data_IF_867109076273
#
_entry.id   IF_867109076273
#
_cell.length_a   1.000
_cell.length_b   1.000
_cell.length_c   1.000
_cell.angle_alpha   90.00
_cell.angle_beta   90.00
_cell.angle_gamma   90.00
#
_symmetry.space_group_name_H-M   'P 1'
#
loop_
_entity.id
_entity.type
_entity.pdbx_description
1 polymer ?
#
# COMPACT_ATOMS: atom_id res chain seq x y z
N UNK A 1 -6.36 17.08 20.52
CA UNK A 1 -5.74 15.84 19.23
C UNK A 1 -6.64 15.15 19.47
N UNK A 2 -7.44 14.88 18.50
CA UNK A 2 -8.52 13.64 18.58
C UNK A 2 -7.97 12.88 18.39
N UNK A 3 -8.33 11.78 19.36
CA UNK A 3 -8.13 10.20 19.61
C UNK A 3 -8.78 9.79 18.57
N UNK A 4 -8.38 8.55 17.68
CA UNK A 4 -9.17 7.68 16.46
C UNK A 4 -8.73 6.88 16.92
N UNK A 5 -9.70 6.01 16.43
CA UNK A 5 -9.37 4.20 16.42
C UNK A 5 -9.26 3.78 15.42
N UNK A 6 -7.73 3.52 14.96
CA UNK A 6 -6.88 3.47 13.59
C UNK A 6 -6.69 1.81 13.44
N UNK A 7 -7.37 1.29 14.84
CA UNK A 7 -7.60 -0.25 14.35
C UNK A 7 -8.39 -0.46 13.64
N UNK A 8 -9.55 0.36 13.63
CA UNK A 8 -10.99 0.42 12.62
C UNK A 8 -10.81 0.99 11.11
N UNK A 9 -9.81 1.91 11.08
CA UNK A 9 -9.37 2.42 10.03
C UNK A 9 -9.70 1.61 8.78
N UNK A 10 -10.68 2.05 7.40
CA UNK A 10 -11.64 1.69 6.45
C UNK A 10 -9.63 1.64 5.45
N UNK A 11 -10.52 1.29 4.35
CA UNK A 11 -9.24 0.88 3.37
C UNK A 11 -8.64 2.09 2.51
N UNK A 12 -7.27 2.30 2.09
CA UNK A 12 -6.57 3.53 1.85
C UNK A 12 -6.27 3.79 0.54
N UNK A 13 -7.20 5.07 0.43
CA UNK A 13 -6.95 5.58 -0.72
C UNK A 13 -6.21 6.60 -1.15
N UNK A 14 -5.80 6.96 -2.69
CA UNK A 14 -4.56 7.88 -3.00
C UNK A 14 -3.81 7.49 -3.97
N UNK A 15 -2.15 7.23 -3.65
CA UNK A 15 -1.18 7.21 -4.63
C UNK A 15 0.11 6.70 -3.41
N UNK A 16 1.09 5.69 -4.47
CA UNK A 16 2.02 5.68 -4.36
C UNK A 16 3.05 6.23 -5.05
N UNK A 17 4.22 6.33 -4.85
CA UNK A 17 5.23 7.46 -5.21
C UNK A 17 6.56 6.72 -5.65
N UNK A 18 7.16 6.31 -6.43
CA UNK A 18 8.64 5.66 -6.21
C UNK A 18 9.66 6.65 -5.68
N UNK A 19 10.58 5.58 -4.77
CA UNK A 19 11.62 5.98 -4.04
C UNK A 19 12.59 6.73 -5.24
N UNK A 20 13.01 5.99 -5.62
CA UNK A 20 13.89 6.42 -6.97
C UNK A 20 13.92 7.20 -8.09
N UNK A 21 12.52 7.38 -8.46
CA UNK A 21 12.49 8.14 -9.46
C UNK A 21 10.74 9.18 -9.38
N UNK A 22 10.65 9.22 -8.48
CA UNK A 22 8.74 9.97 -8.53
C UNK A 22 7.77 9.36 -9.14
N UNK A 23 7.61 8.25 -9.83
CA UNK A 23 6.78 7.76 -10.72
C UNK A 23 5.53 7.28 -10.24
N UNK A 24 4.40 7.87 -10.54
CA UNK A 24 3.16 7.71 -9.15
C UNK A 24 2.31 6.90 -9.93
N UNK A 25 1.66 6.18 -9.28
CA UNK A 25 0.48 5.16 -9.44
C UNK A 25 -0.56 5.18 -8.13
N UNK A 26 -1.34 5.70 -8.94
CA UNK A 26 -2.89 5.86 -8.43
C UNK A 26 -3.46 4.65 -7.61
N UNK A 27 -3.99 4.50 -5.98
CA UNK A 27 -4.00 3.51 -5.73
C UNK A 27 -5.93 3.80 -5.44
N UNK A 28 -6.89 3.38 -6.07
CA UNK A 28 -8.28 3.16 -5.51
C UNK A 28 -8.74 2.21 -4.52
N UNK A 29 -7.77 1.74 -4.15
CA UNK A 29 -7.88 1.16 -2.41
C UNK A 29 -6.81 0.01 -2.80
N UNK A 30 -6.43 0.32 -1.06
CA UNK A 30 -5.75 -0.76 -0.43
C UNK A 30 -6.61 -1.45 1.18
N UNK A 31 -6.80 -2.69 0.76
CA UNK A 31 -7.22 -2.92 2.12
C UNK A 31 -6.31 -4.01 2.29
N UNK A 32 -6.18 -3.73 3.65
CA UNK A 32 -5.15 -4.63 4.50
C UNK A 32 -6.15 -5.61 5.37
N UNK A 33 -5.56 -7.27 5.21
CA UNK A 33 -6.27 -8.18 6.23
C UNK A 33 -6.61 -7.49 7.73
N UNK A 34 -7.63 -7.97 7.87
CA UNK A 34 -7.97 -7.54 9.31
C UNK A 34 -7.04 -7.81 10.46
N UNK A 35 -6.02 -8.69 10.52
CA UNK A 35 -5.47 -9.06 11.77
C UNK A 35 -4.50 -8.01 11.70
N UNK A 36 -3.99 -7.25 10.44
CA UNK A 36 -2.92 -6.69 10.19
C UNK A 36 -2.70 -4.49 10.13
N UNK A 37 -4.38 -4.37 10.44
CA UNK A 37 -4.65 -2.77 11.11
C UNK A 37 -4.29 -2.70 12.00
N UNK A 38 -4.26 -3.56 13.13
CA UNK A 38 -3.63 -3.32 14.40
C UNK A 38 -2.09 -3.12 14.11
N UNK A 39 -1.16 -3.46 13.69
CA UNK A 39 -0.38 -3.52 13.08
C UNK A 39 0.05 -2.15 12.52
N UNK A 40 -0.58 -1.72 11.97
CA UNK A 40 -0.14 -0.61 10.85
C UNK A 40 -0.58 0.52 12.01
N UNK A 41 -1.56 0.58 12.75
CA UNK A 41 -2.18 1.28 13.46
C UNK A 41 -0.74 1.55 14.92
N UNK A 42 -0.27 0.72 15.31
CA UNK A 42 1.03 0.85 15.78
C UNK A 42 1.91 1.78 15.39
N UNK A 43 2.36 1.28 14.04
CA UNK A 43 3.26 2.02 13.13
C UNK A 43 2.79 3.53 13.09
N UNK A 44 1.68 3.51 12.69
CA UNK A 44 1.62 5.70 12.42
C UNK A 44 1.45 6.15 13.74
N UNK A 45 1.03 5.42 14.68
CA UNK A 45 1.06 5.86 16.42
C UNK A 45 1.95 6.02 16.55
N UNK A 46 3.57 5.17 16.35
CA UNK A 46 5.14 5.68 17.52
C UNK A 46 5.67 5.68 16.09
N UNK A 47 5.13 5.89 14.79
CA UNK A 47 5.99 6.38 13.64
C UNK A 47 7.02 5.26 13.38
N UNK A 48 7.01 4.66 13.78
CA UNK A 48 8.46 3.25 13.83
C UNK A 48 8.01 1.98 13.40
N UNK A 49 8.88 1.69 12.51
CA UNK A 49 8.56 -0.07 12.09
C UNK A 49 9.53 -0.90 12.69
N UNK A 50 9.06 -1.77 13.47
CA UNK A 50 10.10 -3.06 14.18
C UNK A 50 9.60 -4.00 13.46
N UNK A 51 10.44 -5.46 13.54
CA UNK A 51 10.38 -6.49 13.34
C UNK A 51 9.04 -6.68 13.09
N UNK A 52 8.08 -6.80 14.26
CA UNK A 52 6.94 -7.17 14.24
C UNK A 52 5.82 -6.81 13.91
N UNK A 53 5.84 -5.15 13.49
CA UNK A 53 5.42 -4.75 12.32
C UNK A 53 5.85 -4.34 11.27
N UNK A 54 6.79 -5.05 10.24
CA UNK A 54 7.50 -4.97 9.20
C UNK A 54 6.18 -5.80 7.63
N UNK A 55 5.51 -6.74 8.22
CA UNK A 55 5.48 -7.42 7.30
C UNK A 55 3.80 -7.67 7.43
N UNK A 56 2.97 -7.46 6.31
CA UNK A 56 1.74 -7.39 6.01
C UNK A 56 0.88 -8.34 5.01
N UNK A 57 -0.05 -8.00 4.84
CA UNK A 57 -1.14 -8.90 3.82
C UNK A 57 -1.85 -7.55 3.28
N UNK A 58 -1.64 -7.39 2.18
CA UNK A 58 -3.38 -6.67 1.68
C UNK A 58 -3.96 -7.51 1.03
N UNK A 59 -5.27 -7.63 1.54
CA UNK A 59 -6.30 -8.75 1.28
C UNK A 59 -6.78 -8.34 -0.28
N UNK A 60 -6.75 -7.03 -0.70
CA UNK A 60 -7.35 -5.83 -1.98
C UNK A 60 -6.32 -5.03 -2.01
N UNK A 61 -5.44 -5.03 -3.81
CA UNK A 61 -5.12 -3.79 -3.76
C UNK A 61 -5.87 -3.54 -5.03
N UNK A 62 -6.25 -2.19 -5.03
CA UNK A 62 -6.85 -1.32 -6.87
C UNK A 62 -5.83 -0.35 -7.17
N UNK A 63 -5.60 -0.72 -8.27
CA UNK A 63 -4.57 0.76 -8.99
C UNK A 63 -5.38 1.00 -10.69
N UNK A 64 -5.07 2.16 -10.75
CA UNK A 64 -5.50 2.70 -12.07
C UNK A 64 -4.33 2.10 -13.00
N UNK A 65 -5.08 1.58 -14.29
CA UNK A 65 -3.76 0.86 -15.19
C UNK A 65 -2.33 1.79 -15.74
N UNK A 66 -2.77 2.55 -16.11
CA UNK A 66 -2.03 4.16 -16.38
C UNK A 66 -0.49 3.35 -15.42
N UNK A 67 -0.51 3.47 -14.60
CA UNK A 67 0.29 3.17 -13.28
C UNK A 67 0.58 1.46 -13.21
N UNK A 68 0.47 0.61 -14.02
CA UNK A 68 -0.07 -0.86 -13.97
C UNK A 68 1.91 -1.02 -14.07
N UNK A 69 2.65 -0.75 -15.32
CA UNK A 69 4.16 -0.80 -15.62
C UNK A 69 4.55 -0.67 -14.85
N UNK A 70 4.67 0.60 -14.04
CA UNK A 70 5.03 1.02 -12.96
C UNK A 70 5.45 0.03 -11.65
N UNK A 71 4.19 -0.13 -11.48
CA UNK A 71 3.84 -1.15 -10.57
C UNK A 71 4.80 -2.52 -10.21
N UNK A 72 4.28 -3.05 -11.67
CA UNK A 72 4.76 -4.28 -11.82
C UNK A 72 6.39 -4.52 -12.06
N UNK A 73 6.82 -3.56 -12.29
CA UNK A 73 8.24 -3.43 -12.63
C UNK A 73 9.24 -3.99 -12.16
N UNK A 74 10.03 -5.20 -12.19
CA UNK A 74 11.00 -5.55 -11.43
C UNK A 74 10.46 -6.63 -10.30
N UNK A 75 8.79 -6.83 -10.46
CA UNK A 75 8.50 -7.90 -9.26
C UNK A 75 8.15 -9.42 -10.74
N UNK A 76 8.55 -9.91 -11.96
CA UNK A 76 8.41 -10.85 -12.48
C UNK A 76 9.91 -10.90 -13.03
N UNK A 77 10.23 -12.59 -12.55
CA UNK A 77 12.07 -13.22 -13.05
C UNK A 77 11.68 -13.93 -14.61
N UNK A 78 10.58 -13.38 -14.97
CA UNK A 78 10.26 -13.93 -16.44
C UNK A 78 10.32 -12.57 -17.28
N UNK A 79 11.53 -12.79 -18.52
CA UNK A 79 11.52 -12.10 -19.40
C UNK A 79 10.91 -12.31 -20.76
N UNK A 80 10.22 -10.87 -21.37
CA UNK A 80 10.24 -11.39 -22.59
C UNK A 80 11.61 -11.29 -23.72
N UNK A 81 11.46 -12.35 -24.49
CA UNK A 81 12.97 -11.91 -25.35
C UNK A 81 12.32 -12.28 -26.74
N UNK A 82 11.97 -11.53 -27.48
CA UNK A 82 11.61 -11.75 -28.91
C UNK A 82 10.11 -12.96 -28.58
N UNK A 83 9.63 -13.76 -29.21
CA UNK A 83 8.59 -14.68 -29.11
C UNK A 83 8.55 -15.94 -27.94
N UNK A 84 9.93 -15.66 -26.82
CA UNK A 84 9.92 -16.67 -25.57
C UNK A 84 10.03 -16.25 -24.82
N UNK A 85 9.48 -16.23 -23.94
CA UNK A 85 9.28 -16.12 -22.22
C UNK A 85 10.43 -16.86 -21.73
N UNK A 86 11.97 -16.18 -21.16
CA UNK A 86 12.60 -16.79 -20.07
C UNK A 86 12.98 -16.44 -18.81
N UNK A 87 13.09 -17.45 -18.19
CA UNK A 87 13.53 -17.19 -16.58
C UNK A 87 14.94 -16.00 -16.47
N UNK A 88 14.96 -15.14 -15.63
CA UNK A 88 15.59 -14.11 -15.56
C UNK A 88 16.74 -14.92 -14.63
N UNK A 89 17.98 -14.47 -14.75
CA UNK A 89 18.89 -14.95 -13.61
C UNK A 89 19.26 -13.72 -12.84
N UNK A 90 18.49 -13.13 -13.48
CA UNK A 90 18.39 -11.21 -12.39
C UNK A 90 17.96 -11.26 -11.40
N UNK A 91 18.08 -10.71 -9.75
CA UNK A 91 17.46 -11.23 -8.56
C UNK A 91 16.30 -10.07 -9.22
N UNK A 92 15.09 -10.41 -8.25
CA UNK A 92 13.80 -10.00 -8.19
C UNK A 92 14.41 -8.69 -7.88
N UNK A 93 13.62 -7.63 -8.20
CA UNK A 93 13.84 -5.65 -7.38
C UNK A 93 13.26 -5.12 -7.52
N UNK A 94 11.86 -5.29 -6.92
CA UNK A 94 11.05 -4.72 -6.81
C UNK A 94 10.77 -3.76 -6.56
N UNK A 95 9.93 -2.48 -7.12
CA UNK A 95 9.95 -1.42 -6.88
C UNK A 95 9.26 -0.89 -5.36
N UNK A 96 10.01 0.13 -4.97
CA UNK A 96 9.84 0.69 -3.24
C UNK A 96 9.03 1.92 -3.92
N UNK A 97 8.35 2.33 -2.62
CA UNK A 97 7.25 3.55 -3.10
C UNK A 97 7.26 4.13 -1.52
N UNK A 98 6.86 5.71 -1.68
CA UNK A 98 6.54 6.29 -0.33
C UNK A 98 5.00 6.24 -0.73
N UNK A 99 3.86 5.79 0.35
CA UNK A 99 2.12 5.92 -0.16
C UNK A 99 2.03 7.48 0.55
N UNK A 100 1.39 7.82 0.01
CA UNK A 100 -0.18 9.38 0.46
C UNK A 100 -0.95 8.73 0.72
N UNK A 101 -2.03 8.15 1.55
CA UNK A 101 -3.10 7.91 1.79
C UNK A 101 -4.08 8.85 2.43
N UNK A 102 -5.14 8.52 2.23
CA UNK A 102 -6.76 8.88 2.56
C UNK A 102 -7.39 7.43 2.97
N UNK A 103 -7.75 8.03 4.48
CA UNK A 103 -8.68 6.95 5.03
C UNK A 103 -9.65 7.61 5.97
N UNK A 104 -10.41 6.73 6.41
CA UNK A 104 -11.69 6.85 7.44
C UNK A 104 -11.43 6.17 9.01
N UNK A 105 -11.31 6.93 10.11
CA UNK A 105 -11.05 6.10 10.94
C UNK A 105 -12.02 7.00 12.20
N UNK A 106 -13.16 6.15 13.09
CA UNK A 106 -14.03 6.28 14.30
C UNK A 106 -13.22 7.23 15.08
N UNK A 107 -13.50 8.08 15.78
CA UNK A 107 -13.12 8.58 17.17
C UNK A 107 -13.71 7.46 18.47
N UNK A 108 -12.52 7.25 19.23
CA UNK A 108 -11.98 6.09 20.40
C UNK A 108 -13.31 5.89 20.88
N UNK A 109 -13.88 7.19 21.38
CA UNK A 109 -15.34 6.89 22.69
C UNK A 109 -16.64 7.06 21.70
N UNK A 110 -16.50 7.52 20.33
CA UNK A 110 -17.64 7.30 19.72
C UNK A 110 -17.43 6.70 18.22
N UNK A 111 -18.15 5.34 18.12
CA UNK A 111 -17.87 4.89 16.50
C UNK A 111 -18.87 5.40 15.22
N UNK A 112 -20.10 6.52 15.50
CA UNK A 112 -20.89 7.05 14.72
C UNK A 112 -20.23 8.58 14.38
N UNK A 113 -18.70 9.18 14.99
CA UNK A 113 -18.15 9.86 14.28
C UNK A 113 -17.11 9.17 13.48
N UNK A 114 -16.95 9.80 12.24
CA UNK A 114 -16.42 9.78 11.49
C UNK A 114 -15.09 10.20 11.12
N UNK A 115 -13.43 10.08 10.86
CA UNK A 115 -12.85 11.23 10.69
C UNK A 115 -11.89 10.66 9.56
N UNK A 116 -12.35 11.68 8.56
CA UNK A 116 -10.59 11.76 7.63
C UNK A 116 -9.60 11.70 7.91
N UNK A 117 -8.52 10.96 7.49
CA UNK A 117 -7.51 11.33 7.82
C UNK A 117 -6.29 10.48 6.78
N UNK A 118 -5.50 11.95 6.79
CA UNK A 118 -3.82 11.59 5.75
C UNK A 118 -3.16 10.55 6.34
N UNK A 119 -2.48 9.72 5.67
CA UNK A 119 -1.85 8.43 5.94
C UNK A 119 -0.43 8.47 5.19
N UNK A 120 0.65 8.75 5.73
CA UNK A 120 1.58 8.53 5.09
C UNK A 120 2.66 7.19 5.50
N UNK A 121 3.03 6.35 4.50
CA UNK A 121 3.76 5.30 4.83
C UNK A 121 5.20 5.52 3.93
N UNK A 122 6.36 5.88 4.40
CA UNK A 122 7.60 6.35 3.96
C UNK A 122 8.81 5.28 3.32
N UNK A 123 7.98 3.70 2.96
CA UNK A 123 8.95 3.32 2.35
C UNK A 123 8.33 1.31 2.37
N UNK A 124 7.52 1.19 1.13
CA UNK A 124 6.45 0.70 1.00
C UNK A 124 7.23 -0.44 -0.25
N UNK A 125 7.25 -1.81 0.07
CA UNK A 125 7.68 -3.12 -0.88
C UNK A 125 6.18 -3.36 -0.93
N UNK A 126 5.74 -4.04 -2.48
CA UNK A 126 4.90 -5.13 -2.50
C UNK A 126 5.22 -6.01 -3.63
N UNK A 127 4.85 -7.23 -2.88
CA UNK A 127 5.34 -8.68 -3.47
C UNK A 127 4.32 -9.39 -4.55
N UNK A 128 4.10 -9.57 -5.88
CA UNK A 128 3.38 -10.07 -6.97
C UNK A 128 3.76 -11.01 -7.17
N UNK A 129 4.48 -11.53 -6.70
CA UNK A 129 5.55 -12.99 -7.39
C UNK A 129 4.35 -14.14 -7.45
N UNK A 130 3.10 -14.05 -6.77
CA UNK A 130 2.02 -15.31 -6.57
C UNK A 130 0.97 -14.44 -6.58
N UNK A 131 0.68 -13.03 -7.23
CA UNK A 131 -0.42 -12.10 -7.63
C UNK A 131 -0.47 -12.10 -9.14
N UNK A 132 -2.33 -12.42 -9.02
CA UNK A 132 -2.39 -12.10 -10.66
C UNK A 132 -2.95 -11.35 -10.79
N UNK A 133 -3.32 -9.95 -11.60
CA UNK A 133 -3.49 -8.86 -12.31
C UNK A 133 -5.16 -9.12 -12.34
N UNK A 134 -6.03 -8.76 -12.18
CA UNK A 134 -7.55 -8.94 -12.88
C UNK A 134 -7.84 -7.67 -12.96
N UNK A 135 -8.28 -7.35 -14.51
CA UNK A 135 -8.78 -5.84 -15.14
C UNK A 135 -10.30 -5.89 -14.51
N UNK A 136 -10.67 -5.51 -13.52
CA UNK A 136 -11.81 -4.98 -13.23
C UNK A 136 -12.65 -3.87 -13.86
N UNK A 137 -12.11 -3.33 -14.09
CA UNK A 137 -12.71 -2.29 -15.40
C UNK A 137 -11.79 -1.53 -16.68
N UNK A 138 -12.04 -1.08 -17.71
CA UNK A 138 -11.16 -0.81 -18.62
C UNK A 138 -10.21 0.07 -18.19
N UNK A 139 -9.84 0.34 -16.81
CA UNK A 139 -8.86 2.09 -16.37
C UNK A 139 -8.38 1.24 -15.16
N UNK A 140 -9.24 -0.32 -14.34
CA UNK A 140 -8.85 -0.69 -13.04
C UNK A 140 -7.85 -1.89 -13.49
N UNK A 141 -6.81 -2.44 -12.32
CA UNK A 141 -6.64 -3.55 -12.53
C UNK A 141 -6.17 -4.11 -10.64
N UNK A 142 -6.83 -5.13 -10.80
CA UNK A 142 -6.92 -5.62 -8.82
C UNK A 142 -6.10 -7.02 -9.07
N UNK A 143 -5.22 -6.49 -8.11
CA UNK A 143 -4.80 -8.13 -7.17
C UNK A 143 -4.87 -8.18 -5.64
N UNK A 144 -5.22 -9.05 -5.33
CA UNK A 144 -5.70 -10.17 -4.34
C UNK A 144 -4.52 -10.79 -3.90
N UNK A 145 -4.52 -10.83 -2.10
CA UNK A 145 -3.32 -11.03 -1.15
C UNK A 145 -2.01 -11.10 -1.54
N UNK A 146 -1.43 -9.63 -2.07
CA UNK A 146 -0.97 -9.29 -1.63
C UNK A 146 0.47 -9.02 -0.76
N UNK A 147 1.56 -9.94 -0.70
CA UNK A 147 2.42 -9.42 0.65
C UNK A 147 3.31 -7.88 0.47
N UNK A 148 3.18 -7.54 1.68
CA UNK A 148 3.39 -5.77 1.61
C UNK A 148 4.51 -6.03 2.74
N UNK A 149 5.69 -4.83 2.41
CA UNK A 149 6.79 -4.80 3.27
C UNK A 149 6.78 -3.20 3.78
N UNK A 150 6.81 -2.90 4.74
CA UNK A 150 7.09 -1.37 5.30
C UNK A 150 8.64 -1.39 5.80
N UNK A 151 9.68 -0.83 5.50
CA UNK A 151 11.03 -0.54 5.97
C UNK A 151 11.05 0.30 7.10
N UNK A 152 12.32 -0.01 8.08
CA UNK A 152 12.30 0.76 9.75
C UNK A 152 12.96 2.57 8.90
N UNK A 153 12.99 2.77 7.80
CA UNK A 153 13.54 3.95 7.58
C UNK A 153 12.81 4.53 6.55
N UNK A 154 11.94 4.88 6.98
CA UNK A 154 10.07 5.63 6.26
C UNK A 154 10.19 6.55 7.26
N UNK A 155 9.17 7.44 6.65
CA UNK A 155 8.38 8.55 7.54
C UNK A 155 6.74 7.99 7.82
N UNK A 156 6.54 7.52 8.85
CA UNK A 156 5.04 6.77 8.86
C UNK A 156 4.19 7.88 9.68
N UNK A 157 3.14 8.41 9.51
CA UNK A 157 2.33 9.15 10.16
C UNK A 157 0.81 8.79 9.98
N UNK A 158 0.34 9.96 10.99
CA UNK A 158 -1.10 9.75 10.58
C UNK A 158 -1.71 11.58 10.74
N UNK A 159 -2.60 12.07 10.30
CA UNK A 159 -3.22 13.33 10.51
C UNK A 159 -4.75 13.11 10.14
N UNK A 160 -5.49 13.80 11.22
CA UNK A 160 -6.83 14.55 10.79
C UNK A 160 -6.80 15.37 9.26
N UNK A 161 -8.00 15.34 8.87
CA UNK A 161 -8.03 16.35 8.06
C UNK A 161 -9.28 17.28 8.17
N UNK A 162 -8.80 18.83 8.69
CA UNK A 162 -9.80 19.50 8.79
C UNK A 162 -10.24 20.37 7.79
N UNK A 163 -11.80 19.99 8.17
CA UNK A 163 -12.83 20.71 7.15
C UNK A 163 -13.01 22.28 7.35
N UNK A 164 -11.81 22.99 6.11
CA UNK A 164 -12.19 24.51 6.17
C UNK A 164 -13.30 24.85 6.04
#
# INVERSE_FOLDING_TARGET
MEKLNLNEMRELNGKLVGLSDESVVDVECLELWAGHRKKLSQVLEKGLVTRDTQEYMVDTLIIKIAGKDTFEKGQSSWVKDGNTYSFSTKPRNPKRFKGQFVTIAPHINDSNYLFACEVNLGNIEFDLSNCVGTTINDDEIMYQKVPMILYPYGVYSFRVVDDE
#
